data_IF_442204679010
#
_entry.id   IF_442204679010
#
_cell.length_a   1.000
_cell.length_b   1.000
_cell.length_c   1.000
_cell.angle_alpha   90.00
_cell.angle_beta   90.00
_cell.angle_gamma   90.00
#
_symmetry.space_group_name_H-M   'P 1'
#
loop_
_entity.id
_entity.type
_entity.pdbx_description
1 polymer ?
#
# COMPACT_ATOMS: atom_id res chain seq x y z
N UNK A 1 36.72 -9.29 6.98
CA UNK A 1 35.73 -9.17 7.55
C UNK A 1 34.31 -8.75 6.47
N UNK A 2 33.83 -9.30 5.64
CA UNK A 2 32.82 -7.94 4.74
C UNK A 2 31.59 -8.85 4.27
N UNK A 3 31.00 -9.91 5.13
CA UNK A 3 30.15 -10.38 4.24
C UNK A 3 28.84 -10.78 5.82
N UNK A 4 29.11 -10.05 6.90
CA UNK A 4 27.31 -10.42 7.50
C UNK A 4 26.56 -9.25 7.75
N UNK A 5 26.87 -8.16 7.29
CA UNK A 5 26.27 -7.00 6.84
C UNK A 5 25.35 -7.06 5.76
N UNK A 6 25.33 -7.84 5.02
CA UNK A 6 24.20 -7.78 4.07
C UNK A 6 23.28 -9.03 3.86
N UNK A 7 23.77 -9.75 5.15
CA UNK A 7 22.79 -11.02 5.08
C UNK A 7 21.93 -10.66 5.89
N UNK A 8 21.57 -9.86 6.80
CA UNK A 8 20.37 -9.26 7.85
C UNK A 8 19.53 -8.73 7.09
N UNK A 9 19.73 -7.99 5.59
CA UNK A 9 18.88 -7.75 5.43
C UNK A 9 18.01 -8.24 4.32
N UNK A 10 18.33 -10.29 4.03
CA UNK A 10 17.39 -10.91 3.44
C UNK A 10 17.15 -12.26 4.89
N UNK A 11 17.45 -12.10 5.96
CA UNK A 11 16.71 -13.32 6.55
C UNK A 11 15.32 -13.26 6.03
N UNK A 12 14.93 -14.77 5.69
CA UNK A 12 13.86 -15.30 6.03
C UNK A 12 12.79 -14.55 6.54
N UNK A 13 12.71 -14.57 7.90
CA UNK A 13 12.13 -13.60 8.65
C UNK A 13 11.76 -12.74 8.50
N UNK A 14 12.86 -11.67 7.91
CA UNK A 14 12.68 -10.47 7.24
C UNK A 14 11.56 -10.10 5.98
N UNK A 15 11.87 -11.17 5.40
CA UNK A 15 10.97 -11.18 3.68
C UNK A 15 10.16 -11.65 4.73
N UNK A 16 9.93 -12.68 4.95
CA UNK A 16 8.23 -12.77 5.57
C UNK A 16 7.39 -11.86 6.52
N UNK A 17 8.22 -11.07 7.55
CA UNK A 17 7.52 -10.01 8.17
C UNK A 17 7.23 -9.16 7.19
N UNK A 18 8.38 -8.52 5.87
CA UNK A 18 7.76 -7.42 5.53
C UNK A 18 6.80 -7.79 4.13
N UNK A 19 6.56 -9.12 3.88
CA UNK A 19 5.68 -9.60 3.11
C UNK A 19 4.30 -9.68 3.76
N UNK A 20 3.93 -9.94 5.14
CA UNK A 20 3.16 -9.71 6.31
C UNK A 20 2.90 -8.69 6.32
N UNK A 21 3.42 -7.44 6.34
CA UNK A 21 3.13 -6.28 6.64
C UNK A 21 2.28 -5.88 5.26
N UNK A 22 3.30 -5.94 4.07
CA UNK A 22 2.28 -5.40 2.71
C UNK A 22 1.01 -6.01 2.63
N UNK A 23 0.91 -7.33 2.99
CA UNK A 23 0.15 -8.07 2.71
C UNK A 23 -1.95 -7.37 3.04
N UNK A 24 -2.17 -7.30 1.91
CA UNK A 24 -3.93 -6.93 2.13
C UNK A 24 -4.35 -6.16 3.00
N UNK A 25 -3.36 -4.76 2.33
CA UNK A 25 -3.58 -3.43 2.79
C UNK A 25 -5.63 -3.13 2.31
N UNK A 26 -6.45 -3.46 3.59
CA UNK A 26 -7.58 -3.08 3.05
C UNK A 26 -7.86 -1.62 2.99
N UNK A 27 -8.32 -0.94 1.85
CA UNK A 27 -8.58 0.62 2.14
C UNK A 27 -10.32 1.04 2.53
N UNK A 28 -11.23 0.02 2.20
CA UNK A 28 -12.37 0.13 2.81
C UNK A 28 -12.70 0.88 4.02
N UNK A 29 -12.23 0.24 4.89
CA UNK A 29 -12.37 1.56 5.96
C UNK A 29 -11.89 2.99 6.18
N UNK A 30 -11.07 3.34 4.84
CA UNK A 30 -10.32 4.63 4.94
C UNK A 30 -11.73 5.11 3.99
N UNK A 31 -12.46 4.31 3.04
CA UNK A 31 -13.19 5.13 2.17
C UNK A 31 -14.51 5.33 3.14
N UNK A 32 -14.90 5.12 3.88
CA UNK A 32 -15.77 5.17 5.06
C UNK A 32 -15.74 6.61 5.99
N UNK A 33 -14.07 6.98 6.16
CA UNK A 33 -13.78 8.57 6.31
C UNK A 33 -13.95 9.53 5.65
N UNK A 34 -14.02 9.14 4.42
CA UNK A 34 -13.90 10.35 3.02
C UNK A 34 -15.62 11.06 3.07
N UNK A 35 -16.62 10.90 3.38
CA UNK A 35 -18.07 11.62 3.23
C UNK A 35 -18.43 11.24 1.76
N UNK A 36 -18.04 9.94 1.38
CA UNK A 36 -18.47 10.08 -0.25
C UNK A 36 -20.09 10.31 -0.74
N UNK A 37 -20.22 10.19 -1.66
CA UNK A 37 -21.64 10.26 -2.07
C UNK A 37 -22.24 8.38 -2.18
N UNK A 38 -23.30 8.31 -2.54
CA UNK A 38 -23.17 7.05 -3.21
C UNK A 38 -22.92 6.49 -4.37
N UNK A 39 -22.80 7.38 -5.76
CA UNK A 39 -22.40 6.88 -6.36
C UNK A 39 -20.30 6.56 -6.52
N UNK A 40 -20.18 7.62 -5.66
CA UNK A 40 -18.53 7.74 -5.37
C UNK A 40 -18.14 6.65 -4.17
N UNK A 41 -19.00 5.99 -4.04
CA UNK A 41 -18.92 4.90 -2.93
C UNK A 41 -19.18 3.46 -3.76
N UNK A 42 -19.58 3.69 -4.79
CA UNK A 42 -19.72 2.48 -5.68
C UNK A 42 -18.50 2.21 -6.63
N UNK A 43 -17.82 3.87 -7.21
CA UNK A 43 -17.23 3.80 -8.07
C UNK A 43 -15.78 3.07 -7.44
N UNK A 44 -15.17 3.73 -6.30
CA UNK A 44 -14.26 3.31 -4.97
C UNK A 44 -14.28 1.66 -5.08
N UNK A 45 -15.17 0.83 -5.06
CA UNK A 45 -15.29 -0.23 -4.56
C UNK A 45 -13.96 -1.35 -5.71
N UNK A 46 -14.23 -1.37 -6.60
CA UNK A 46 -13.28 -1.86 -7.54
C UNK A 46 -11.60 -1.25 -7.57
N UNK A 47 -11.32 0.15 -7.13
CA UNK A 47 -9.93 0.25 -6.77
C UNK A 47 -9.25 -0.37 -5.68
N UNK A 48 -10.48 -0.48 -4.39
CA UNK A 48 -10.16 -0.77 -3.19
C UNK A 48 -9.69 -2.63 -3.09
N UNK A 49 -10.69 -3.32 -4.19
CA UNK A 49 -10.58 -4.42 -4.18
C UNK A 49 -9.30 -5.04 -5.16
N UNK A 50 -8.76 -4.39 -6.33
CA UNK A 50 -7.85 -4.54 -7.05
C UNK A 50 -6.47 -4.12 -5.96
N UNK A 51 -6.24 -2.99 -5.16
CA UNK A 51 -5.06 -2.60 -4.47
C UNK A 51 -5.10 -3.64 -3.30
N UNK A 52 -6.40 -4.44 -2.70
CA UNK A 52 -6.25 -5.40 -1.73
C UNK A 52 -5.45 -6.77 -2.25
N UNK A 53 -5.78 -7.05 -3.95
CA UNK A 53 -5.56 -8.27 -4.29
C UNK A 53 -4.41 -7.98 -4.76
N UNK A 54 -3.67 -6.87 -4.98
CA UNK A 54 -2.42 -6.44 -5.45
C UNK A 54 -1.37 -6.78 -4.41
N UNK A 55 -1.70 -6.22 -3.03
CA UNK A 55 -0.95 -6.10 -2.28
C UNK A 55 -0.75 -7.86 -2.08
N UNK A 56 -1.99 -8.44 -1.36
CA UNK A 56 -1.94 -9.59 -1.13
C UNK A 56 -0.76 -10.43 -1.78
N UNK A 57 -0.91 -10.43 -3.21
CA UNK A 57 0.23 -10.89 -4.16
C UNK A 57 1.45 -10.90 -3.59
N UNK A 58 1.85 -9.67 -2.98
CA UNK A 58 3.62 -9.35 -2.44
C UNK A 58 3.99 -10.48 -1.78
N UNK A 59 3.13 -11.12 -0.62
CA UNK A 59 3.68 -12.59 -0.03
C UNK A 59 4.36 -13.43 -1.03
N UNK A 60 4.21 -13.39 -2.24
CA UNK A 60 5.00 -14.16 -2.87
C UNK A 60 6.91 -14.21 -2.86
N UNK A 61 7.23 -15.05 -3.58
CA UNK A 61 8.47 -15.65 -3.07
C UNK A 61 9.90 -14.43 -4.15
N UNK A 62 9.39 -13.24 -3.61
CA UNK A 62 10.38 -11.79 -4.36
C UNK A 62 11.35 -11.71 -2.82
N UNK A 63 12.20 -11.18 -3.46
CA UNK A 63 13.81 -10.21 -2.30
C UNK A 63 12.84 -8.88 -1.71
N UNK A 64 13.01 -8.75 -1.03
CA UNK A 64 12.59 -7.24 -0.32
C UNK A 64 12.95 -6.32 -1.17
N UNK A 65 13.53 -5.75 -2.52
CA UNK A 65 13.71 -4.44 -2.86
C UNK A 65 12.76 -5.13 -3.90
N UNK A 66 12.66 -5.93 -4.65
CA UNK A 66 10.98 -5.99 -5.40
C UNK A 66 10.07 -5.95 -5.21
N UNK A 67 9.37 -6.26 -4.15
CA UNK A 67 8.75 -6.37 -3.01
C UNK A 67 8.29 -4.56 -2.68
N UNK A 68 9.00 -4.31 -2.02
CA UNK A 68 9.29 -2.59 -1.91
C UNK A 68 8.51 -1.81 -3.12
N UNK A 69 9.13 -2.38 -4.10
CA UNK A 69 9.52 -1.64 -5.58
C UNK A 69 7.55 -2.01 -5.80
N UNK A 70 7.33 -2.80 -6.05
CA UNK A 70 5.69 -3.27 -6.34
C UNK A 70 5.07 -2.62 -5.41
N UNK A 71 5.03 -3.16 -4.34
CA UNK A 71 3.73 -1.99 -3.37
C UNK A 71 3.77 -0.42 -3.56
N UNK A 72 4.96 0.59 -3.75
CA UNK A 72 4.98 1.67 -4.44
C UNK A 72 4.27 1.83 -5.21
N UNK A 73 4.90 1.45 -5.99
CA UNK A 73 3.61 0.85 -7.60
C UNK A 73 2.54 1.00 -7.47
N UNK A 74 1.93 0.28 -6.79
CA UNK A 74 0.54 -0.21 -6.25
C UNK A 74 -0.23 0.54 -5.47
N UNK A 75 0.42 1.32 -4.73
CA UNK A 75 0.24 2.44 -3.48
C UNK A 75 -0.15 3.73 -5.07
N UNK A 76 1.00 3.80 -5.51
CA UNK A 76 0.60 5.10 -6.97
C UNK A 76 -0.35 4.59 -7.75
N UNK A 77 -0.64 3.70 -8.04
CA UNK A 77 -2.06 3.05 -8.73
C UNK A 77 -3.39 3.74 -8.20
N UNK A 78 -3.21 2.89 -6.96
CA UNK A 78 -4.55 3.30 -5.95
C UNK A 78 -4.59 4.77 -6.32
N UNK A 79 -3.89 5.55 -5.65
CA UNK A 79 -3.90 6.69 -5.37
C UNK A 79 -4.51 7.50 -6.84
N UNK A 80 -3.78 7.08 -7.79
CA UNK A 80 -3.83 7.47 -9.01
C UNK A 80 -5.76 7.57 -9.36
N UNK A 81 -6.21 6.19 -9.16
CA UNK A 81 -7.48 5.44 -9.57
C UNK A 81 -8.12 6.36 -8.74
N UNK A 82 -7.77 6.61 -7.10
CA UNK A 82 -8.98 7.16 -6.67
C UNK A 82 -8.76 8.53 -7.09
N UNK A 83 -8.33 9.69 -7.43
CA UNK A 83 -8.31 10.43 -7.94
C UNK A 83 -8.77 11.03 -9.26
N UNK A 84 -9.58 9.97 -9.84
CA UNK A 84 -10.34 10.07 -10.78
C UNK A 84 -11.99 10.21 -10.59
N UNK A 85 -11.97 9.52 -9.00
CA UNK A 85 -13.30 9.57 -8.74
C UNK A 85 -13.68 10.63 -7.41
N UNK A 86 -12.24 10.63 -6.52
CA UNK A 86 -12.34 11.63 -4.91
C UNK A 86 -12.10 13.31 -5.57
N UNK A 87 -13.23 14.03 -5.22
CA UNK A 87 -12.51 15.20 -5.07
C UNK A 87 -11.39 15.50 -4.16
N UNK A 88 -10.63 16.38 -4.83
CA UNK A 88 -8.97 16.70 -4.40
C UNK A 88 -9.09 17.14 -2.31
N UNK A 89 -9.78 17.28 -2.01
CA UNK A 89 -9.95 17.34 -0.33
C UNK A 89 -10.25 16.14 0.28
N UNK A 90 -10.98 14.78 -0.97
CA UNK A 90 -11.38 13.64 -0.10
C UNK A 90 -10.09 13.20 -0.49
N UNK A 91 -9.38 13.24 -1.75
CA UNK A 91 -8.03 12.50 -2.13
C UNK A 91 -7.19 12.87 -1.25
N UNK A 92 -6.75 14.18 -0.72
CA UNK A 92 -5.76 14.90 0.50
C UNK A 92 -6.39 13.54 1.53
N UNK A 93 -7.58 13.84 1.76
CA UNK A 93 -7.76 13.14 3.53
C UNK A 93 -7.31 11.69 3.03
N UNK A 94 -7.90 10.89 1.94
CA UNK A 94 -7.60 9.75 1.52
C UNK A 94 -5.83 8.84 1.75
N UNK A 95 -5.09 10.20 1.43
CA UNK A 95 -3.41 9.67 0.95
C UNK A 95 -2.65 10.10 2.36
N UNK A 96 -3.27 10.60 3.32
CA UNK A 96 -3.13 11.02 4.86
C UNK A 96 -3.28 9.39 5.77
N UNK A 97 -4.82 9.36 5.47
CA UNK A 97 -5.20 7.91 5.83
C UNK A 97 -4.39 6.75 5.91
N UNK A 98 -3.89 7.05 4.71
CA UNK A 98 -3.17 5.34 3.65
C UNK A 98 -1.34 5.34 3.88
N UNK A 99 -1.40 6.52 4.21
CA UNK A 99 -0.03 7.25 5.01
C UNK A 99 0.14 6.38 6.40
N UNK A 100 -0.93 6.78 6.97
CA UNK A 100 -1.09 6.35 8.20
C UNK A 100 -1.20 4.96 8.58
N UNK A 101 -1.68 4.42 7.66
CA UNK A 101 -1.99 2.46 7.65
C UNK A 101 -0.62 1.94 7.17
N UNK A 102 -0.22 2.57 6.30
CA UNK A 102 1.37 2.26 6.09
C UNK A 102 2.25 2.36 6.83
N UNK A 103 2.42 3.51 7.65
CA UNK A 103 3.29 3.54 8.67
C UNK A 103 3.08 2.90 9.61
N UNK A 104 1.96 2.62 9.96
CA UNK A 104 1.34 1.32 10.97
C UNK A 104 1.49 0.01 10.94
N UNK A 105 1.84 -0.43 9.56
CA UNK A 105 2.28 -1.30 9.26
C UNK A 105 4.02 -1.31 9.18
N UNK A 106 4.55 -0.57 9.67
CA UNK A 106 6.16 -0.47 9.60
C UNK A 106 6.49 -0.40 8.36
N UNK A 107 5.70 -0.36 7.06
CA UNK A 107 6.45 -0.03 5.52
C UNK A 107 6.85 1.01 5.44
N UNK A 108 8.31 1.07 4.92
CA UNK A 108 8.63 2.34 4.43
C UNK A 108 8.75 2.62 2.92
N UNK A 109 7.59 3.56 2.22
CA UNK A 109 7.71 3.79 0.98
C UNK A 109 8.40 5.29 0.57
N UNK A 110 9.08 4.99 -0.71
CA UNK A 110 10.03 6.02 -0.87
C UNK A 110 9.38 7.66 -1.06
N UNK A 111 10.13 8.24 -0.64
CA UNK A 111 9.01 9.69 -0.77
C UNK A 111 8.45 10.28 -1.61
N UNK A 112 8.56 10.05 -2.99
CA UNK A 112 8.31 10.06 -4.48
C UNK A 112 6.74 9.61 -4.25
N UNK A 113 6.54 8.59 -3.32
CA UNK A 113 5.10 8.15 -3.62
C UNK A 113 3.92 8.85 -3.31
N UNK A 114 3.62 9.99 -2.42
CA UNK A 114 2.64 10.65 -2.18
C UNK A 114 3.04 12.28 -2.72
#
# INVERSE_FOLDING_TARGET
MGNELRNFENSEEMKAAVAYNMAGINTSSLSKALRLSNRQAEEIQTPMEIFGMETSELGGVYDVYHRTKDFSRYVHENIFNMSKILTRKQLSKYEQLLKITIKNRNLIITSDTF
#
